data_IF_582796822793
#
_entry.id   IF_582796822793
#
_cell.length_a   1.000
_cell.length_b   1.000
_cell.length_c   1.000
_cell.angle_alpha   90.00
_cell.angle_beta   90.00
_cell.angle_gamma   90.00
#
_symmetry.space_group_name_H-M   'P 1'
#
loop_
_entity.id
_entity.type
_entity.pdbx_description
1 polymer ?
#
# COMPACT_ATOMS: atom_id res chain seq x y z
N UNK A 1 5.15 2.67 15.15
CA UNK A 1 4.77 2.57 13.90
C UNK A 1 4.81 1.80 12.57
N UNK A 2 6.23 1.04 12.90
CA UNK A 2 6.29 -0.81 12.38
C UNK A 2 5.78 -1.69 12.27
N UNK A 3 4.99 -1.84 13.81
CA UNK A 3 3.60 -2.61 13.79
C UNK A 3 2.47 -2.42 13.03
N UNK A 4 2.01 -1.49 12.82
CA UNK A 4 1.02 -0.73 12.10
C UNK A 4 1.27 -0.43 10.85
N UNK A 5 2.44 -0.23 9.98
CA UNK A 5 2.41 -0.35 8.59
C UNK A 5 2.84 -2.06 7.93
N UNK A 6 3.19 -2.83 9.27
CA UNK A 6 3.36 -3.96 8.78
C UNK A 6 1.90 -4.61 8.80
N UNK A 7 1.33 -4.92 10.41
CA UNK A 7 -0.05 -4.92 10.59
C UNK A 7 -1.08 -4.77 9.48
N UNK A 8 -1.06 -3.65 8.34
CA UNK A 8 -1.47 -3.13 7.20
C UNK A 8 -1.37 -3.93 6.09
N UNK A 9 -0.35 -4.11 5.59
CA UNK A 9 -0.16 -5.33 4.71
C UNK A 9 -0.28 -6.75 5.33
N UNK A 10 -0.13 -7.28 6.36
CA UNK A 10 0.03 -8.55 6.99
C UNK A 10 -1.21 -8.92 7.46
N UNK A 11 -1.99 -8.29 7.90
CA UNK A 11 -3.63 -8.30 8.23
C UNK A 11 -4.21 -9.23 7.92
N UNK A 12 -4.53 -9.98 8.29
CA UNK A 12 -5.77 -11.20 7.70
C UNK A 12 -6.91 -9.86 8.02
N UNK A 13 -8.04 -9.88 7.00
CA UNK A 13 -9.40 -9.36 7.17
C UNK A 13 -10.02 -10.33 5.82
N UNK A 14 -10.86 -10.40 6.43
CA UNK A 14 -12.17 -11.32 5.01
C UNK A 14 -12.40 -10.40 3.57
N UNK A 15 -11.51 -11.08 2.89
CA UNK A 15 -10.93 -10.63 1.29
C UNK A 15 -9.48 -11.02 1.03
N UNK A 16 -9.10 -10.39 1.85
CA UNK A 16 -7.33 -10.37 2.40
C UNK A 16 -6.42 -11.84 2.16
N UNK A 17 -7.29 -12.96 2.54
CA UNK A 17 -7.03 -14.26 2.65
C UNK A 17 -5.81 -14.57 1.64
N UNK A 18 -4.80 -15.01 2.39
CA UNK A 18 -3.77 -15.35 1.54
C UNK A 18 -3.55 -16.23 0.14
N UNK A 19 -4.92 -16.95 -0.29
CA UNK A 19 -4.97 -17.58 -1.05
C UNK A 19 -6.31 -17.57 -2.15
N UNK A 20 -7.29 -15.77 -1.92
CA UNK A 20 -8.11 -15.51 -2.37
C UNK A 20 -9.25 -16.50 -1.76
N UNK A 21 -9.98 -15.87 -0.68
CA UNK A 21 -10.63 -16.75 -0.13
C UNK A 21 -12.32 -16.69 -0.39
N UNK A 22 -13.13 -17.40 0.24
CA UNK A 22 -14.95 -17.78 -0.55
C UNK A 22 -14.95 -16.76 -0.56
N UNK A 23 -14.95 -15.03 -0.35
CA UNK A 23 -15.25 -14.01 -0.91
C UNK A 23 -14.91 -13.39 -2.17
N UNK A 24 -13.63 -13.54 -2.03
CA UNK A 24 -12.99 -13.04 -3.60
C UNK A 24 -13.30 -14.20 -4.49
N UNK A 25 -13.33 -15.76 -4.50
CA UNK A 25 -13.79 -16.66 -5.23
C UNK A 25 -15.45 -16.24 -5.75
N UNK A 26 -16.30 -15.72 -4.60
CA UNK A 26 -17.78 -15.69 -4.78
C UNK A 26 -17.69 -14.02 -5.84
N UNK A 27 -16.45 -13.18 -5.76
CA UNK A 27 -16.59 -12.16 -6.95
C UNK A 27 -15.93 -12.56 -8.19
N UNK A 28 -15.45 -13.78 -8.47
CA UNK A 28 -15.12 -13.99 -9.60
C UNK A 28 -16.07 -14.88 -10.34
N UNK A 29 -17.03 -16.19 -9.60
CA UNK A 29 -17.77 -16.82 -9.79
C UNK A 29 -19.04 -15.78 -10.00
N UNK A 30 -19.08 -14.38 -9.96
CA UNK A 30 -20.21 -13.41 -10.00
C UNK A 30 -19.64 -12.58 -11.08
N UNK A 31 -18.77 -13.19 -12.19
CA UNK A 31 -17.89 -12.40 -13.13
C UNK A 31 -19.04 -12.96 -13.97
N UNK A 32 -19.33 -12.44 -15.39
CA UNK A 32 -20.15 -12.60 -16.70
C UNK A 32 -19.71 -13.62 -17.41
N UNK A 33 -18.21 -13.92 -17.13
CA UNK A 33 -17.08 -15.03 -17.77
C UNK A 33 -15.91 -14.97 -17.49
N UNK A 34 -15.48 -15.92 -17.78
CA UNK A 34 -13.66 -16.52 -17.11
C UNK A 34 -13.15 -15.09 -17.86
N UNK A 35 -13.18 -14.72 -18.72
CA UNK A 35 -12.32 -13.58 -19.43
C UNK A 35 -12.18 -12.51 -18.23
N UNK A 36 -13.50 -12.28 -18.05
CA UNK A 36 -13.54 -10.75 -17.55
C UNK A 36 -12.96 -11.46 -15.61
N UNK A 37 -13.27 -12.44 -14.99
CA UNK A 37 -12.68 -12.94 -14.05
C UNK A 37 -11.44 -12.62 -13.80
N UNK A 38 -10.69 -13.19 -14.73
CA UNK A 38 -9.22 -12.77 -15.21
C UNK A 38 -8.48 -11.66 -14.74
N UNK A 39 -9.44 -11.22 -16.06
CA UNK A 39 -9.08 -9.71 -15.80
C UNK A 39 -9.14 -8.46 -14.90
N UNK A 40 -10.33 -8.61 -14.80
CA UNK A 40 -10.70 -7.95 -13.47
C UNK A 40 -9.51 -8.64 -11.91
N UNK A 41 -9.43 -9.40 -11.72
CA UNK A 41 -8.48 -10.56 -10.91
C UNK A 41 -6.63 -9.74 -11.22
N UNK A 42 -5.95 -9.72 -11.91
CA UNK A 42 -4.97 -9.01 -13.20
C UNK A 42 -5.00 -7.64 -12.55
N UNK A 43 -5.92 -7.13 -13.06
CA UNK A 43 -6.02 -5.44 -12.84
C UNK A 43 -6.15 -5.00 -11.69
N UNK A 44 -6.60 -6.14 -10.66
CA UNK A 44 -6.49 -5.87 -9.07
C UNK A 44 -5.24 -6.11 -8.66
N UNK A 45 -4.43 -7.01 -8.91
CA UNK A 45 -3.57 -7.23 -8.45
C UNK A 45 -2.32 -6.20 -8.88
N UNK A 46 -2.32 -5.63 -9.79
CA UNK A 46 -1.75 -4.63 -10.49
C UNK A 46 -2.07 -3.30 -9.93
N UNK A 47 -3.10 -2.90 -9.95
CA UNK A 47 -3.32 -2.04 -9.15
C UNK A 47 -2.86 -2.06 -7.79
N UNK A 48 -3.25 -3.41 -6.94
CA UNK A 48 -2.95 -3.11 -5.62
C UNK A 48 -1.82 -3.27 -5.30
N UNK A 49 -1.09 -4.17 -6.07
CA UNK A 49 0.02 -4.33 -5.56
C UNK A 49 1.65 -3.95 -6.42
N UNK A 50 1.13 -3.28 -7.69
CA UNK A 50 2.02 -2.31 -8.57
C UNK A 50 1.82 -0.88 -8.37
N UNK A 51 0.81 -0.51 -8.35
CA UNK A 51 0.88 0.96 -8.67
C UNK A 51 -0.18 1.89 -6.99
N UNK A 52 -0.08 1.07 -6.49
CA UNK A 52 -0.38 1.71 -5.23
C UNK A 52 0.30 2.21 -4.16
N UNK A 53 1.44 1.08 -3.93
CA UNK A 53 2.54 1.43 -3.49
C UNK A 53 3.86 2.65 -3.83
N UNK A 54 3.49 2.87 -4.98
CA UNK A 54 4.47 3.95 -5.73
C UNK A 54 4.57 5.46 -5.20
N UNK A 55 3.24 5.64 -5.10
CA UNK A 55 3.40 6.86 -4.26
C UNK A 55 3.70 7.44 -3.14
N UNK A 56 3.58 6.12 -2.02
CA UNK A 56 4.76 6.27 -0.78
C UNK A 56 6.39 6.28 -1.38
N UNK A 57 6.85 5.25 -1.91
CA UNK A 57 7.87 5.33 -2.30
C UNK A 57 8.60 6.18 -2.72
N UNK A 58 7.60 7.22 -3.88
CA UNK A 58 8.14 8.05 -4.24
C UNK A 58 8.31 9.36 -3.62
N UNK A 59 7.50 9.72 -2.47
CA UNK A 59 7.30 10.62 -1.22
C UNK A 59 8.93 9.90 -0.23
N UNK A 60 8.86 8.56 0.28
CA UNK A 60 10.44 8.52 0.88
C UNK A 60 11.55 8.64 0.02
N UNK A 61 11.66 8.50 -1.56
CA UNK A 61 12.50 8.85 -2.14
C UNK A 61 12.93 10.26 -2.21
N UNK A 62 11.90 10.88 -2.16
CA UNK A 62 11.60 12.31 -2.59
C UNK A 62 12.32 13.45 -0.85
N UNK A 63 11.53 12.91 -0.10
CA UNK A 63 12.28 12.84 1.26
C UNK A 63 13.82 12.80 1.34
N UNK A 64 14.19 11.80 1.20
CA UNK A 64 15.85 11.83 1.00
C UNK A 64 16.86 12.95 0.23
N UNK A 65 16.25 13.26 -0.85
CA UNK A 65 16.78 14.30 -1.44
C UNK A 65 16.69 15.63 -1.01
N UNK A 66 15.59 16.19 -0.80
CA UNK A 66 15.14 17.49 -0.35
C UNK A 66 15.62 17.45 1.31
N UNK A 67 15.35 16.58 2.08
CA UNK A 67 15.82 16.51 3.47
C UNK A 67 16.64 15.51 4.07
N UNK A 68 17.84 15.85 3.78
CA UNK A 68 19.48 14.89 3.52
C UNK A 68 19.43 14.53 5.16
N UNK A 69 19.58 15.61 5.80
CA UNK A 69 19.78 15.58 7.31
C UNK A 69 18.53 16.18 8.16
N UNK A 70 19.03 14.90 9.48
CA UNK A 70 17.54 16.01 10.42
C UNK A 70 17.23 17.05 10.45
N UNK A 71 18.54 17.97 10.50
CA UNK A 71 18.44 19.18 11.05
C UNK A 71 17.67 20.12 9.62
N UNK A 72 17.08 19.42 8.75
CA UNK A 72 16.51 20.44 7.33
C UNK A 72 15.45 20.10 7.66
N UNK A 73 14.63 18.86 7.79
CA UNK A 73 13.59 19.07 8.58
C UNK A 73 12.87 20.15 9.58
N UNK A 74 13.69 20.14 10.73
CA UNK A 74 13.51 21.02 11.34
C UNK A 74 13.71 22.50 11.13
N UNK A 75 14.82 22.79 10.25
CA UNK A 75 14.28 24.39 9.76
C UNK A 75 13.19 24.83 8.94
N UNK A 76 13.02 23.39 7.94
CA UNK A 76 11.69 23.57 7.11
C UNK A 76 10.45 23.58 8.24
N UNK A 77 10.14 22.84 9.11
CA UNK A 77 9.39 23.00 9.99
C UNK A 77 9.73 23.53 11.45
N UNK A 78 9.50 24.64 11.76
CA UNK A 78 10.61 24.95 12.87
C UNK A 78 9.42 24.99 14.28
N UNK A 79 8.30 24.68 14.33
CA UNK A 79 7.24 24.89 14.80
C UNK A 79 7.18 22.94 15.70
N UNK A 80 7.96 22.38 14.98
CA UNK A 80 8.10 20.60 15.70
C UNK A 80 9.12 20.77 16.79
N UNK A 81 8.76 19.50 18.08
CA UNK A 81 8.83 19.78 18.46
C UNK A 81 10.33 18.93 18.23
N UNK A 82 11.59 19.19 19.22
CA UNK A 82 12.60 18.69 18.77
C UNK A 82 12.55 17.14 19.19
N UNK A 83 13.17 15.99 18.06
CA UNK A 83 13.09 14.66 19.35
C UNK A 83 14.23 14.28 19.71
N UNK A 84 13.74 14.11 20.85
CA UNK A 84 15.19 13.66 21.84
C UNK A 84 15.63 12.52 21.85
#
# INVERSE_FOLDING_TARGET
MVPLAVQWWASYYPGAEPGGGGYIAQRMFSAKDEANALGATLLFNVAHYALRPWPWILIALSSLVIYPELSDIQKAFPDLPPKN
#
